data_IF_642608019591
#
_entry.id   IF_642608019591
#
_cell.length_a   1.000
_cell.length_b   1.000
_cell.length_c   1.000
_cell.angle_alpha   90.00
_cell.angle_beta   90.00
_cell.angle_gamma   90.00
#
_symmetry.space_group_name_H-M   'P 1'
#
loop_
_entity.id
_entity.type
_entity.pdbx_description
1 polymer ?
#
# COMPACT_ATOMS: atom_id res chain seq x y z
N UNK A 1 5.95 3.18 22.43
CA UNK A 1 4.88 3.25 23.07
C UNK A 1 4.06 3.77 21.71
N UNK A 2 3.58 2.72 20.68
CA UNK A 2 2.61 2.84 19.54
C UNK A 2 1.49 2.69 20.27
N UNK A 3 0.35 3.55 20.77
CA UNK A 3 -0.51 3.40 20.82
C UNK A 3 -1.68 4.04 19.46
N UNK A 4 -1.53 2.71 18.94
CA UNK A 4 -2.16 2.56 17.73
C UNK A 4 -3.91 2.66 18.13
N UNK A 5 -4.73 4.19 17.54
CA UNK A 5 -5.47 4.28 17.30
C UNK A 5 -6.76 3.97 16.10
N UNK A 6 -6.82 2.89 15.70
CA UNK A 6 -7.41 2.96 15.04
C UNK A 6 -8.89 3.95 14.25
N UNK A 7 -9.03 4.91 13.49
CA UNK A 7 -10.16 5.83 13.05
C UNK A 7 -10.61 5.55 11.70
N UNK A 8 -10.84 4.38 11.38
CA UNK A 8 -12.11 4.42 10.21
C UNK A 8 -13.24 4.84 10.18
N UNK A 9 -13.32 5.53 9.50
CA UNK A 9 -15.46 5.90 9.53
C UNK A 9 -16.06 5.05 9.42
N UNK A 10 -17.13 5.21 10.54
CA UNK A 10 -18.09 3.93 10.36
C UNK A 10 -18.66 3.67 9.27
N UNK A 11 -18.86 4.37 8.54
CA UNK A 11 -19.60 4.16 7.26
C UNK A 11 -18.64 3.24 6.42
N UNK A 12 -17.49 2.84 5.95
CA UNK A 12 -16.56 1.89 5.84
C UNK A 12 -16.30 0.41 6.31
N UNK A 13 -16.99 0.86 7.89
CA UNK A 13 -16.87 -0.75 9.02
C UNK A 13 -18.39 -1.03 8.98
N UNK A 14 -19.49 -0.08 8.21
CA UNK A 14 -21.06 -1.15 7.61
C UNK A 14 -21.12 -1.45 6.95
N UNK A 15 -20.02 -1.58 6.04
CA UNK A 15 -19.89 -2.66 4.84
C UNK A 15 -19.26 -3.95 4.82
N UNK A 16 -19.01 -3.91 5.57
CA UNK A 16 -18.19 -5.09 6.55
C UNK A 16 -18.86 -5.75 7.39
N UNK A 17 -19.23 -4.70 8.46
CA UNK A 17 -20.18 -5.87 9.31
C UNK A 17 -21.84 -6.37 8.95
N UNK A 18 -22.08 -6.00 7.37
CA UNK A 18 -23.29 -6.92 7.14
C UNK A 18 -23.76 -8.08 6.64
N UNK A 19 -21.99 -8.97 7.24
CA UNK A 19 -22.24 -10.34 6.97
C UNK A 19 -21.76 -10.91 8.51
N UNK A 20 -23.19 -10.77 9.31
CA UNK A 20 -23.45 -12.09 10.19
C UNK A 20 -22.11 -11.91 11.30
N UNK A 21 -22.62 -11.51 12.86
CA UNK A 21 -21.90 -11.71 13.31
C UNK A 21 -20.99 -13.01 14.09
N UNK A 22 -20.15 -13.20 13.73
CA UNK A 22 -19.46 -14.36 14.39
C UNK A 22 -17.68 -14.01 14.28
N UNK A 23 -17.41 -13.59 15.31
CA UNK A 23 -15.47 -13.44 15.72
C UNK A 23 -15.16 -13.92 14.46
N UNK A 24 -14.61 -13.94 13.64
CA UNK A 24 -13.99 -14.41 12.16
C UNK A 24 -12.56 -14.93 12.98
N UNK A 25 -12.73 -16.22 13.32
CA UNK A 25 -11.18 -16.77 13.73
C UNK A 25 -10.34 -16.96 12.21
N UNK A 26 -9.27 -16.37 12.44
CA UNK A 26 -8.01 -15.80 11.57
C UNK A 26 -7.69 -17.20 10.47
N UNK A 27 -7.92 -16.45 9.23
CA UNK A 27 -7.81 -17.45 8.08
C UNK A 27 -6.47 -17.57 7.81
N UNK A 28 -5.47 -18.23 7.55
CA UNK A 28 -4.29 -18.11 6.55
C UNK A 28 -4.52 -17.59 5.91
N UNK A 29 -4.27 -16.58 4.66
CA UNK A 29 -4.43 -16.14 3.43
C UNK A 29 -2.61 -15.24 2.81
N UNK A 30 -2.59 -15.60 1.53
CA UNK A 30 -1.67 -14.81 1.16
C UNK A 30 -2.34 -13.40 0.57
N UNK A 31 -1.61 -12.33 1.76
CA UNK A 31 -2.14 -10.82 1.61
C UNK A 31 -0.92 -10.17 0.76
N UNK A 32 -0.94 -8.99 0.54
CA UNK A 32 -0.23 -7.91 -0.10
C UNK A 32 -0.49 -6.78 0.64
N UNK A 33 0.33 -6.48 1.45
CA UNK A 33 0.51 -5.33 1.96
C UNK A 33 1.05 -4.05 1.41
N UNK A 34 0.55 -3.18 1.57
CA UNK A 34 1.33 -1.84 1.09
C UNK A 34 1.03 -0.21 2.01
N UNK A 35 2.05 -0.19 2.52
CA UNK A 35 2.25 1.20 3.58
C UNK A 35 2.88 2.23 2.51
N UNK A 36 1.89 2.95 2.92
CA UNK A 36 2.14 4.80 2.01
C UNK A 36 2.01 5.84 3.13
N UNK A 37 3.17 6.22 3.30
CA UNK A 37 3.44 7.41 4.74
C UNK A 37 4.55 8.74 3.60
N UNK A 38 3.60 10.00 4.75
CA UNK A 38 4.09 11.15 4.11
C UNK A 38 5.66 11.65 4.58
N UNK A 39 5.96 12.09 3.98
CA UNK A 39 7.43 12.93 4.59
C UNK A 39 7.34 13.63 5.04
N UNK A 40 8.35 14.09 6.25
CA UNK A 40 8.46 15.49 6.68
C UNK A 40 7.31 15.95 7.13
N UNK A 41 6.41 15.10 7.41
CA UNK A 41 4.55 15.93 8.46
C UNK A 41 5.17 16.42 9.99
N UNK A 42 6.24 15.95 10.41
CA UNK A 42 6.76 16.22 11.87
C UNK A 42 7.36 17.88 11.11
N UNK A 43 7.61 18.11 10.77
CA UNK A 43 8.38 19.72 9.73
C UNK A 43 6.88 20.27 9.69
N UNK A 44 6.17 19.53 8.88
CA UNK A 44 4.78 20.10 8.41
C UNK A 44 4.20 21.03 10.07
N UNK A 45 4.24 20.02 10.60
CA UNK A 45 3.11 20.36 11.63
C UNK A 45 3.94 21.22 12.69
N UNK A 46 5.44 21.50 12.91
CA UNK A 46 6.01 22.78 13.47
C UNK A 46 5.83 24.19 12.95
N UNK A 47 5.42 23.94 11.56
CA UNK A 47 5.60 25.10 10.51
C UNK A 47 4.33 26.02 10.14
N UNK A 48 3.14 24.95 10.68
CA UNK A 48 1.62 25.05 10.86
C UNK A 48 0.78 25.32 11.68
N UNK A 49 -0.59 26.08 11.37
CA UNK A 49 -1.73 25.91 12.34
C UNK A 49 -1.73 24.37 12.26
N UNK A 50 -2.68 23.79 13.73
CA UNK A 50 -2.77 22.24 13.93
C UNK A 50 -4.08 22.19 12.82
N UNK A 51 -4.60 22.91 12.52
CA UNK A 51 -6.01 22.80 11.59
C UNK A 51 -5.38 22.47 10.18
N UNK A 52 -4.24 23.55 9.78
CA UNK A 52 -3.99 23.02 8.35
C UNK A 52 -3.30 22.14 8.13
N UNK A 53 -2.55 21.16 9.31
CA UNK A 53 -1.74 20.39 9.38
C UNK A 53 -3.06 18.91 9.25
N UNK A 54 -3.35 18.66 10.36
CA UNK A 54 -5.11 18.03 10.32
C UNK A 54 -5.94 17.82 8.61
N UNK A 55 -6.31 19.03 8.09
CA UNK A 55 -6.36 18.88 6.33
C UNK A 55 -5.35 18.29 5.53
N UNK A 56 -4.33 18.83 6.06
CA UNK A 56 -3.40 17.85 4.93
C UNK A 56 -3.09 16.83 4.42
N UNK A 57 -3.27 16.34 5.85
CA UNK A 57 -2.89 14.09 6.87
C UNK A 57 -4.38 13.89 5.95
N UNK A 58 -5.42 14.22 6.14
CA UNK A 58 -6.48 14.14 5.46
C UNK A 58 -6.74 13.84 4.22
N UNK A 59 -5.92 15.26 3.64
CA UNK A 59 -5.81 14.70 2.32
C UNK A 59 -5.35 14.26 1.37
N UNK A 60 -3.99 14.13 1.93
CA UNK A 60 -2.86 12.91 1.60
C UNK A 60 -3.43 10.93 1.92
N UNK A 61 -4.42 11.52 3.45
CA UNK A 61 -4.74 9.59 3.32
C UNK A 61 -6.35 9.36 2.70
N UNK A 62 -6.70 10.54 2.26
CA UNK A 62 -7.80 10.34 1.15
C UNK A 62 -7.50 10.15 -0.19
N UNK A 63 -6.86 10.79 -0.60
CA UNK A 63 -5.92 10.35 -2.01
C UNK A 63 -5.04 8.66 -1.99
N UNK A 64 -4.03 8.26 -0.80
CA UNK A 64 -3.70 7.49 -1.17
C UNK A 64 -5.09 6.12 -0.71
N UNK A 65 -6.14 6.40 0.18
CA UNK A 65 -7.05 5.61 0.09
C UNK A 65 -7.66 5.07 -1.01
N UNK A 66 -8.19 6.45 -1.62
CA UNK A 66 -8.67 6.06 -3.12
C UNK A 66 -8.14 5.70 -3.76
N UNK A 67 -6.77 5.61 -3.74
CA UNK A 67 -5.58 5.04 -4.67
C UNK A 67 -5.38 3.19 -4.40
N UNK A 68 -5.33 2.72 -3.26
CA UNK A 68 -5.98 1.39 -2.53
C UNK A 68 -7.52 0.92 -3.33
N UNK A 69 -8.53 1.61 -3.14
CA UNK A 69 -9.98 1.32 -3.32
C UNK A 69 -9.97 1.13 -4.96
N UNK A 70 -9.40 2.23 -5.86
CA UNK A 70 -9.55 2.00 -6.94
C UNK A 70 -8.78 0.67 -8.24
N UNK A 71 -7.76 0.34 -6.98
CA UNK A 71 -6.78 -0.70 -7.35
C UNK A 71 -7.57 -2.02 -7.32
N UNK A 72 -8.85 -2.15 -6.32
CA UNK A 72 -9.31 -3.41 -5.17
C UNK A 72 -8.60 -3.86 -4.40
N UNK A 73 -7.69 -3.07 -3.86
CA UNK A 73 -7.55 -3.29 -2.60
C UNK A 73 -8.21 -2.39 -1.37
N UNK A 74 -8.03 -2.79 0.07
CA UNK A 74 -8.64 -2.33 0.77
C UNK A 74 -7.86 -1.47 1.80
N UNK A 75 -8.10 -0.22 1.73
CA UNK A 75 -7.52 0.48 2.83
C UNK A 75 -7.62 0.12 4.51
N UNK A 76 -6.68 -0.26 5.58
CA UNK A 76 -7.54 -1.33 6.60
C UNK A 76 -7.07 -0.07 7.90
N UNK A 77 -5.68 0.15 7.70
CA UNK A 77 -5.33 1.24 9.12
C UNK A 77 -5.33 2.19 8.72
N UNK A 78 -5.15 3.41 9.84
CA UNK A 78 -4.45 4.71 9.13
C UNK A 78 -3.25 5.10 10.47
N UNK A 79 -2.52 4.76 10.21
CA UNK A 79 -1.10 4.27 11.09
C UNK A 79 0.15 5.71 11.26
N UNK A 80 -1.04 6.83 12.30
CA UNK A 80 -0.33 8.52 11.88
C UNK A 80 -0.69 9.18 11.02
N UNK A 81 -0.08 9.48 10.02
CA UNK A 81 -0.06 10.38 8.81
C UNK A 81 0.57 9.12 7.65
N UNK A 82 0.43 7.75 7.89
CA UNK A 82 0.21 6.91 7.08
C UNK A 82 -0.99 6.13 7.03
N UNK A 83 -0.77 4.86 5.77
CA UNK A 83 -1.88 4.41 5.19
C UNK A 83 -1.36 3.04 5.11
N UNK A 84 -2.05 1.76 6.29
CA UNK A 84 -1.60 0.35 5.68
C UNK A 84 -3.07 0.01 5.05
N UNK A 85 -2.75 -0.44 3.64
CA UNK A 85 -3.97 -1.11 2.61
C UNK A 85 -3.12 -2.88 2.03
N UNK A 86 -4.47 -3.32 2.51
CA UNK A 86 -4.30 -5.01 2.04
C UNK A 86 -5.02 -5.51 0.60
N UNK A 87 -4.41 -5.91 0.10
CA UNK A 87 -5.12 -6.97 -1.47
C UNK A 87 -4.63 -8.17 -1.26
N UNK A 88 -5.73 -9.17 -1.75
CA UNK A 88 -5.72 -10.62 -1.14
C UNK A 88 -6.81 -10.88 -0.54
N UNK A 89 -7.71 -10.03 0.03
CA UNK A 89 -8.52 -10.50 0.77
C UNK A 89 -10.22 -11.75 0.44
N UNK A 90 -10.14 -11.08 -1.19
CA UNK A 90 -11.23 -11.87 -1.91
C UNK A 90 -10.37 -12.56 -3.26
N UNK A 91 -9.49 -12.14 -3.53
CA UNK A 91 -8.57 -12.44 -4.55
C UNK A 91 -7.55 -13.34 -4.78
N UNK A 92 -7.02 -14.12 -5.26
CA UNK A 92 -5.87 -14.97 -5.62
C UNK A 92 -4.65 -13.68 -5.47
N UNK A 93 -3.69 -14.66 -4.95
CA UNK A 93 -1.76 -14.07 -4.65
C UNK A 93 -1.72 -13.13 -6.22
N UNK A 94 -1.72 -13.79 -7.35
CA UNK A 94 -1.78 -13.39 -8.39
C UNK A 94 -1.95 -11.68 -9.05
N UNK A 95 -3.44 -11.82 -8.91
CA UNK A 95 -4.50 -10.46 -8.63
C UNK A 95 -4.26 -9.77 -7.59
N UNK A 96 -3.89 -9.78 -6.15
CA UNK A 96 -3.52 -9.17 -5.61
C UNK A 96 -2.00 -8.54 -5.41
N UNK A 97 -1.18 -9.21 -6.10
CA UNK A 97 0.15 -8.56 -6.49
C UNK A 97 0.15 -7.36 -7.46
N UNK A 98 -0.83 -7.75 -8.91
CA UNK A 98 -1.30 -6.81 -9.47
C UNK A 98 -1.93 -5.33 -9.43
N UNK A 99 -3.05 -5.76 -8.26
CA UNK A 99 -3.63 -4.88 -7.68
C UNK A 99 -2.58 -3.62 -6.89
N UNK A 100 -2.02 -4.60 -6.20
CA UNK A 100 -1.16 -3.50 -5.08
C UNK A 100 0.29 -2.52 -5.92
N UNK A 101 0.56 -3.36 -7.48
CA UNK A 101 1.83 -2.78 -7.60
C UNK A 101 0.83 -1.55 -9.08
N UNK A 102 -0.53 -1.70 -8.78
CA UNK A 102 -1.31 -0.29 -9.64
C UNK A 102 -1.51 0.32 -8.26
N UNK A 103 -1.92 -0.04 -7.48
CA UNK A 103 -2.36 1.05 -6.48
C UNK A 103 -1.07 1.94 -6.05
N UNK A 104 -0.10 1.51 -6.37
CA UNK A 104 1.23 2.48 -6.14
C UNK A 104 1.50 3.59 -7.37
N UNK A 105 1.25 3.27 -8.68
CA UNK A 105 0.80 4.29 -9.71
C UNK A 105 -0.27 4.98 -9.41
N UNK A 106 -1.04 4.70 -8.90
CA UNK A 106 -2.36 5.78 -8.91
C UNK A 106 -2.28 6.54 -7.56
N UNK A 107 -1.25 6.41 -6.33
CA UNK A 107 -0.71 6.90 -5.41
C UNK A 107 -0.18 8.02 -5.78
N UNK A 108 0.88 7.34 -6.93
CA UNK A 108 1.38 8.75 -7.25
C UNK A 108 0.91 9.98 -7.91
N UNK A 109 -0.18 9.28 -8.67
CA UNK A 109 -1.23 10.08 -9.59
C UNK A 109 -1.83 10.96 -8.82
N UNK A 110 -2.44 10.28 -7.50
CA UNK A 110 -3.27 10.99 -6.75
C UNK A 110 -2.33 12.18 -5.83
N UNK A 111 -1.35 11.63 -5.16
CA UNK A 111 -0.59 12.55 -4.78
C UNK A 111 -0.26 14.05 -5.36
N UNK A 112 0.53 13.58 -6.57
CA UNK A 112 0.96 14.66 -7.79
C UNK A 112 -0.37 15.79 -8.02
N UNK A 113 -1.74 14.99 -8.19
CA UNK A 113 -2.55 15.55 -8.31
C UNK A 113 -3.31 16.69 -7.33
N UNK A 114 -3.01 15.97 -6.09
CA UNK A 114 -3.50 17.16 -4.75
C UNK A 114 -2.32 18.19 -4.61
N UNK A 115 -0.76 17.79 -4.98
CA UNK A 115 0.75 18.69 -5.03
C UNK A 115 -0.04 19.34 -5.96
N UNK A 116 -0.48 19.38 -6.87
CA UNK A 116 -0.78 20.72 -8.18
C UNK A 116 -2.21 21.48 -7.42
N UNK A 117 -2.69 20.72 -6.99
CA UNK A 117 -4.16 21.63 -6.44
C UNK A 117 -3.59 22.76 -5.01
N UNK A 118 -2.92 21.81 -4.45
CA UNK A 118 -2.00 22.66 -2.97
C UNK A 118 -0.98 23.61 -3.66
N UNK A 119 -0.76 24.02 -4.51
CA UNK A 119 0.62 24.41 -5.15
C UNK A 119 1.09 25.75 -4.29
N UNK A 120 -0.68 26.77 -4.62
CA UNK A 120 -0.29 28.15 -3.85
C UNK A 120 -0.19 27.96 -2.37
N UNK A 121 -0.81 27.11 -1.59
CA UNK A 121 -0.96 26.90 -0.03
C UNK A 121 1.02 25.70 0.78
N UNK A 122 1.58 25.46 -0.36
CA UNK A 122 2.56 24.83 0.02
C UNK A 122 3.75 25.05 -0.25
N UNK A 123 4.80 25.66 0.62
CA UNK A 123 5.73 25.61 -0.21
C UNK A 123 6.67 24.59 -0.45
N UNK A 124 6.88 23.85 -0.54
CA UNK A 124 6.79 22.11 -0.98
C UNK A 124 6.00 20.91 -1.34
N UNK A 125 5.74 20.69 -2.50
CA UNK A 125 4.90 19.81 -2.70
C UNK A 125 5.18 18.69 -1.68
N UNK A 126 3.62 17.91 -1.15
CA UNK A 126 4.28 16.82 -0.18
C UNK A 126 5.05 15.55 -0.78
N UNK A 127 5.77 15.17 0.13
CA UNK A 127 6.42 13.71 -0.60
C UNK A 127 5.85 12.52 0.13
N UNK A 128 6.00 11.10 -0.16
CA UNK A 128 5.52 10.28 -0.04
C UNK A 128 6.61 9.12 -0.10
N UNK A 129 6.36 8.16 0.92
CA UNK A 129 7.44 6.37 0.75
C UNK A 129 5.97 5.43 0.45
N UNK A 130 6.12 4.59 -0.28
CA UNK A 130 5.78 3.58 -0.23
C UNK A 130 6.37 2.14 -0.06
N UNK A 131 5.62 1.19 0.64
CA UNK A 131 6.65 -0.26 0.86
C UNK A 131 5.62 -1.09 0.25
N UNK A 132 6.11 -2.24 -0.87
CA UNK A 132 4.93 -3.64 -0.41
C UNK A 132 5.34 -5.11 -0.82
N UNK A 133 4.58 -5.56 0.33
CA UNK A 133 5.38 -6.93 0.37
C UNK A 133 3.99 -8.00 0.50
N UNK A 134 4.41 -8.89 -0.26
CA UNK A 134 3.52 -10.16 0.09
C UNK A 134 4.01 -11.27 0.50
N UNK A 135 2.88 -12.16 1.19
CA UNK A 135 3.25 -13.08 2.03
C UNK A 135 2.08 -13.86 2.72
N UNK A 136 2.10 -15.01 3.39
CA UNK A 136 1.27 -15.86 4.14
C UNK A 136 0.95 -15.03 5.59
N UNK A 137 -0.43 -14.41 5.75
CA UNK A 137 -0.79 -13.93 7.30
C UNK A 137 -1.57 -14.26 7.36
N UNK A 138 -2.52 -14.32 9.00
CA UNK A 138 -3.31 -14.42 9.77
C UNK A 138 -4.28 -13.00 9.05
N UNK A 139 -6.02 -13.48 8.47
CA UNK A 139 -6.61 -12.63 8.50
C UNK A 139 -7.67 -12.73 9.53
N UNK A 140 -8.14 -11.92 10.31
CA UNK A 140 -9.09 -12.00 11.44
C UNK A 140 -9.22 -10.84 11.96
N UNK A 141 -10.64 -10.67 13.03
CA UNK A 141 -11.05 -9.37 13.99
C UNK A 141 -10.19 -10.07 14.73
N UNK A 142 -9.01 -8.51 15.57
CA UNK A 142 -8.23 -9.14 16.40
C UNK A 142 -8.87 -7.01 17.36
N UNK A 143 -8.30 -7.33 18.32
CA UNK A 143 -9.53 -6.15 19.47
C UNK A 143 -10.09 -7.31 20.78
N UNK A 144 -10.57 -6.41 21.65
CA UNK A 144 -11.22 -6.72 23.01
C UNK A 144 -12.40 -6.46 23.10
N UNK A 145 -13.32 -7.18 23.01
CA UNK A 145 -15.10 -6.48 23.21
C UNK A 145 -15.58 -6.00 22.19
N UNK A 146 -15.57 -5.08 21.93
CA UNK A 146 -16.75 -4.49 21.24
C UNK A 146 -15.41 -3.69 20.21
N UNK A 147 -14.18 -3.66 20.86
CA UNK A 147 -13.15 -2.85 19.78
C UNK A 147 -12.13 -3.85 19.04
N UNK A 148 -13.06 -4.44 17.93
CA UNK A 148 -12.02 -5.20 16.75
C UNK A 148 -11.93 -4.47 15.64
N UNK A 149 -11.19 -4.95 14.96
CA UNK A 149 -10.45 -3.75 14.23
C UNK A 149 -9.99 -5.86 12.73
N UNK A 150 -11.03 -5.62 11.57
CA UNK A 150 -10.60 -6.24 11.16
C UNK A 150 -9.01 -6.27 10.29
N UNK A 151 -7.86 -6.99 10.29
CA UNK A 151 -6.22 -6.61 10.16
C UNK A 151 -5.45 -8.08 9.56
N UNK A 152 -4.69 -8.17 8.91
CA UNK A 152 -3.65 -8.98 8.51
C UNK A 152 -2.44 -8.89 9.98
N UNK A 153 -1.99 -10.41 10.40
CA UNK A 153 -0.88 -10.37 11.78
C UNK A 153 -0.04 -11.82 10.54
N UNK A 154 0.79 -10.80 10.42
CA UNK A 154 2.21 -11.67 9.89
C UNK A 154 3.24 -10.86 9.78
N UNK A 155 4.43 -11.23 9.39
CA UNK A 155 6.00 -11.07 8.90
C UNK A 155 5.80 -9.89 8.23
N UNK A 156 5.19 -10.61 6.95
CA UNK A 156 4.78 -9.32 5.51
C UNK A 156 4.47 -8.37 5.69
N UNK A 157 3.35 -7.77 6.72
CA UNK A 157 3.01 -6.86 6.85
C UNK A 157 4.29 -5.43 7.82
N UNK A 158 5.16 -6.35 8.50
CA UNK A 158 6.14 -5.62 9.44
C UNK A 158 7.08 -5.44 7.85
N UNK A 159 7.60 -6.12 6.92
CA UNK A 159 8.00 -6.34 6.12
C UNK A 159 7.85 -5.04 4.97
N UNK A 160 6.61 -5.33 4.33
CA UNK A 160 6.16 -4.00 3.87
C UNK A 160 6.19 -2.18 4.76
N UNK A 161 5.95 -2.13 5.59
CA UNK A 161 6.41 -1.03 6.64
C UNK A 161 7.77 -0.71 6.82
N UNK A 162 8.67 -1.59 6.82
CA UNK A 162 10.05 -1.33 6.68
C UNK A 162 10.58 -1.04 5.42
N UNK A 163 10.43 -1.60 4.57
CA UNK A 163 10.37 -1.19 2.94
C UNK A 163 10.00 0.02 2.86
N UNK A 164 8.70 0.78 3.26
CA UNK A 164 8.44 1.76 3.27
C UNK A 164 9.34 2.31 4.06
N UNK A 165 9.67 2.59 5.21
CA UNK A 165 11.10 3.54 5.93
C UNK A 165 12.42 3.34 4.91
N UNK A 166 12.86 2.47 4.17
CA UNK A 166 13.94 2.59 3.78
C UNK A 166 13.72 3.50 2.49
N UNK A 167 12.24 3.91 2.18
CA UNK A 167 12.44 4.45 0.77
C UNK A 167 13.17 6.04 1.16
N UNK A 168 13.33 6.39 2.38
CA UNK A 168 14.09 7.70 2.37
C UNK A 168 15.91 7.27 2.18
N UNK A 169 15.87 6.62 2.93
CA UNK A 169 17.87 5.87 2.68
C UNK A 169 18.31 5.69 1.50
N UNK A 170 16.95 5.32 0.35
CA UNK A 170 17.26 4.91 -1.06
C UNK A 170 17.16 5.70 -1.69
N UNK A 171 16.37 6.47 -1.90
CA UNK A 171 16.38 7.31 -2.31
C UNK A 171 15.19 7.94 -2.81
N UNK A 172 13.85 7.12 -3.04
CA UNK A 172 13.06 6.40 -3.78
C UNK A 172 11.62 6.73 -3.56
N UNK A 173 10.71 6.70 -4.23
CA UNK A 173 9.23 6.96 -3.85
C UNK A 173 8.39 5.59 -3.83
N UNK A 174 8.84 4.38 -4.30
CA UNK A 174 8.74 3.48 -3.72
C UNK A 174 9.79 1.83 -3.62
N UNK A 175 9.52 0.98 -2.77
CA UNK A 175 9.98 -0.69 -2.38
C UNK A 175 9.10 -1.32 -2.66
N UNK A 176 9.20 -2.47 -3.58
CA UNK A 176 8.51 -3.70 -3.53
C UNK A 176 9.04 -4.71 -3.84
N UNK A 177 8.85 -5.89 -3.13
CA UNK A 177 9.86 -6.35 -3.00
C UNK A 177 9.63 -7.20 -4.23
N UNK A 178 10.77 -8.01 -4.94
CA UNK A 178 10.79 -8.87 -6.00
C UNK A 178 9.65 -10.21 -5.98
N UNK A 179 9.55 -10.50 -4.91
CA UNK A 179 8.12 -11.90 -5.21
C UNK A 179 7.15 -11.21 -5.39
N UNK A 180 6.75 -10.04 -4.89
CA UNK A 180 5.69 -9.60 -5.63
C UNK A 180 5.60 -9.67 -7.21
N UNK A 181 6.41 -9.23 -7.69
CA UNK A 181 6.69 -9.09 -8.93
C UNK A 181 6.29 -10.49 -9.67
N UNK A 182 7.22 -11.62 -8.97
CA UNK A 182 7.39 -12.78 -9.61
C UNK A 182 6.02 -13.15 -9.53
N UNK A 183 5.18 -13.12 -8.15
CA UNK A 183 3.81 -13.77 -8.19
C UNK A 183 2.91 -13.39 -8.99
N UNK A 184 2.91 -11.56 -9.21
CA UNK A 184 1.93 -11.06 -10.58
C UNK A 184 2.29 -11.87 -11.78
N UNK A 185 3.71 -12.29 -11.91
CA UNK A 185 3.86 -12.96 -13.39
C UNK A 185 4.27 -11.22 -13.88
N UNK A 186 4.46 -10.42 -13.81
CA UNK A 186 5.02 -9.01 -14.05
C UNK A 186 6.67 -8.83 -14.07
N UNK A 187 7.36 -9.04 -15.54
CA UNK A 187 8.98 -8.14 -15.68
C UNK A 187 9.44 -7.19 -15.22
N UNK A 188 10.23 -7.45 -13.76
CA UNK A 188 10.63 -6.15 -13.01
C UNK A 188 11.90 -5.59 -13.98
N UNK A 189 12.44 -6.46 -15.21
CA UNK A 189 13.99 -6.67 -15.25
C UNK A 189 14.14 -4.89 -15.38
N UNK A 190 13.32 -4.26 -16.04
CA UNK A 190 13.66 -2.50 -16.23
C UNK A 190 13.83 -1.53 -14.95
N UNK A 191 13.49 -2.24 -13.81
CA UNK A 191 13.85 -1.65 -12.28
C UNK A 191 14.98 -2.03 -11.52
N UNK A 192 15.16 -0.47 -11.04
CA UNK A 192 16.46 -0.90 -10.71
C UNK A 192 16.56 -2.35 -9.11
N UNK A 193 16.91 -3.12 -8.95
CA UNK A 193 17.48 -4.15 -8.29
C UNK A 193 18.35 -4.11 -6.88
N UNK A 194 17.83 -4.28 -5.90
CA UNK A 194 18.46 -4.15 -4.52
C UNK A 194 18.96 -5.23 -3.69
N UNK A 195 19.24 -5.81 -3.14
CA UNK A 195 19.28 -6.73 -2.03
C UNK A 195 19.56 -5.81 -0.33
N UNK A 196 18.26 -5.73 0.19
CA UNK A 196 18.62 -5.51 1.34
C UNK A 196 18.39 -6.45 2.57
N UNK A 197 18.85 -5.91 3.75
CA UNK A 197 18.78 -6.77 5.27
C UNK A 197 17.60 -6.16 5.58
N UNK A 198 16.47 -6.83 6.19
CA UNK A 198 15.61 -6.36 6.70
C UNK A 198 15.54 -6.59 8.20
N UNK A 199 15.72 -5.64 9.41
CA UNK A 199 15.52 -5.78 10.71
C UNK A 199 14.54 -7.35 11.14
N UNK A 200 15.28 -8.20 11.64
CA UNK A 200 14.52 -8.95 12.47
C UNK A 200 14.35 -10.04 11.19
N UNK A 201 15.24 -10.42 9.96
CA UNK A 201 15.08 -11.30 9.19
C UNK A 201 16.63 -11.65 8.93
N UNK A 202 16.66 -12.86 9.09
CA UNK A 202 18.07 -13.56 9.09
C UNK A 202 18.74 -13.30 7.50
N UNK A 203 18.09 -13.70 6.45
CA UNK A 203 18.44 -13.69 5.30
C UNK A 203 17.82 -12.17 4.76
N UNK A 204 18.73 -11.63 3.49
CA UNK A 204 18.37 -10.60 2.67
C UNK A 204 17.56 -11.12 1.74
N UNK A 205 16.32 -9.87 1.17
CA UNK A 205 15.72 -10.10 0.28
C UNK A 205 15.88 -9.29 -0.77
N UNK A 206 15.71 -9.65 -1.94
CA UNK A 206 15.42 -8.69 -3.65
C UNK A 206 14.97 -7.61 -3.43
N UNK A 207 14.66 -6.48 -3.41
CA UNK A 207 13.73 -5.31 -3.79
C UNK A 207 13.84 -4.57 -4.89
N UNK A 208 13.01 -4.03 -5.47
CA UNK A 208 13.17 -3.15 -6.48
C UNK A 208 12.79 -1.82 -5.80
N UNK A 209 13.49 -0.35 -6.43
CA UNK A 209 13.35 0.66 -6.00
C UNK A 209 12.98 1.49 -6.81
N UNK A 210 11.99 2.52 -6.96
CA UNK A 210 11.19 2.99 -8.14
C UNK A 210 11.22 4.49 -7.35
N UNK A 211 12.01 5.40 -8.20
CA UNK A 211 12.00 6.86 -8.19
C UNK A 211 10.53 7.09 -8.81
N UNK A 212 9.77 6.69 -9.36
CA UNK A 212 8.77 7.65 -10.15
C UNK A 212 7.36 6.18 -10.49
N UNK A 213 6.62 5.96 -9.04
CA UNK A 213 6.09 4.80 -9.59
C UNK A 213 4.77 4.56 -10.30
N UNK A 214 5.13 6.13 -11.23
CA UNK A 214 4.04 6.02 -12.57
C UNK A 214 4.22 5.08 -13.68
N UNK A 215 6.00 4.72 -13.48
CA UNK A 215 6.41 3.44 -14.54
C UNK A 215 5.80 2.30 -14.39
N UNK A 216 5.27 1.82 -13.17
CA UNK A 216 4.87 0.51 -13.00
C UNK A 216 3.48 0.32 -13.73
N UNK A 217 2.70 1.29 -14.37
CA UNK A 217 1.55 0.91 -15.24
C UNK A 217 1.92 -0.05 -16.33
N UNK A 218 3.10 0.80 -16.89
CA UNK A 218 3.54 0.24 -18.11
C UNK A 218 3.39 -1.45 -18.21
N UNK A 219 4.76 -1.87 -17.10
CA UNK A 219 4.48 -3.08 -16.42
C UNK A 219 3.12 -4.03 -16.54
N UNK A 220 2.30 -3.49 -15.64
CA UNK A 220 1.15 -4.29 -15.30
C UNK A 220 0.25 -4.34 -16.91
N UNK A 221 -0.08 -3.65 -17.66
CA UNK A 221 -0.77 -3.57 -18.49
C UNK A 221 0.03 -4.21 -19.86
N UNK A 222 1.36 -4.14 -20.03
CA UNK A 222 1.70 -4.95 -21.32
C UNK A 222 1.59 -6.58 -21.37
N UNK A 223 1.47 -7.13 -20.09
CA UNK A 223 1.00 -8.42 -20.25
C UNK A 223 -0.56 -8.78 -19.81
N UNK A 224 -1.46 -7.51 -20.09
CA UNK A 224 -2.79 -7.84 -20.85
C UNK A 224 -2.97 -7.92 -21.95
N UNK A 225 -2.16 -8.07 -22.75
CA UNK A 225 -2.35 -7.68 -24.09
C UNK A 225 -1.88 -8.57 -25.03
N UNK A 226 -1.01 -9.67 -24.14
CA UNK A 226 -0.28 -10.71 -24.72
C UNK A 226 -1.36 -12.26 -24.75
N UNK A 227 -2.14 -12.17 -23.38
CA UNK A 227 -2.71 -12.92 -23.16
C UNK A 227 -4.55 -13.25 -23.87
N UNK A 228 -4.31 -12.64 -24.24
CA UNK A 228 -5.56 -12.12 -25.74
C UNK A 228 -5.48 -12.07 -27.18
N UNK A 229 -4.44 -12.58 -27.06
CA UNK A 229 -3.68 -12.63 -29.00
C UNK A 229 -3.84 -14.12 -29.34
N UNK A 230 -3.95 -15.04 -28.68
CA UNK A 230 -3.58 -16.67 -29.08
C UNK A 230 -4.88 -17.30 -29.69
N UNK A 231 -6.15 -16.84 -29.76
CA UNK A 231 -6.70 -17.90 -30.97
C UNK A 231 -7.47 -16.97 -32.34
N UNK A 232 -7.37 -17.09 -32.89
CA UNK A 232 -7.38 -17.12 -34.27
C UNK A 232 -7.00 -17.10 -35.33
N UNK A 233 -6.11 -18.69 -36.05
CA UNK A 233 -6.39 -19.32 -37.41
C UNK A 233 -6.02 -20.43 -37.28
N UNK A 234 -7.03 -21.02 -37.63
CA UNK A 234 -7.41 -22.64 -38.73
C UNK A 234 -8.64 -22.93 -38.97
N UNK A 235 -9.02 -22.53 -39.81
CA UNK A 235 -9.57 -23.31 -41.47
C UNK A 235 -10.10 -22.11 -42.17
#
# INVERSE_FOLDING_TARGET
>A
DLSVIPILPASMNAKLLRKGSRMNIGKERYIVSMFVDMRGSTKLAEARLPFDVVFLINRFLGACSQAALDAGGQPNQFVGDGVLALFGIEVDAKTACRQAIRAATKVATNVDLMNRQLASDLPEPIQYGIGIHGGEVIIGDIGFQDHTVFTALGDPVNVAARLQDMTKTLDCKAIISDEVFATAGVAAGSLASKEVTIRGREEPMIVRTIVDPTVLARLVDEESTMVGGGVMSAT
#
